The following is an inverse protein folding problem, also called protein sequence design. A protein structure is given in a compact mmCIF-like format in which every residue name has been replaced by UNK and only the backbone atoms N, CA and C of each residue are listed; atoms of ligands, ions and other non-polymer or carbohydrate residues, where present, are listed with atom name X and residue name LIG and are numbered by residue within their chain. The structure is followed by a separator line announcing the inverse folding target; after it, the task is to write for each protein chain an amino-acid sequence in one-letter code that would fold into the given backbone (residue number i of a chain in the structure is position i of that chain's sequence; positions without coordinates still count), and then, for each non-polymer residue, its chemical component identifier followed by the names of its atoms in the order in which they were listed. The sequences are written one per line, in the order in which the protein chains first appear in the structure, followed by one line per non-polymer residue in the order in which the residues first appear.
data_IF_844967341452
#
_entry.id   IF_844967341452
#
_cell.length_a   1.000
_cell.length_b   1.000
_cell.length_c   1.000
_cell.angle_alpha   90.00
_cell.angle_beta   90.00
_cell.angle_gamma   90.00
#
_symmetry.space_group_name_H-M   'P 1'
#
loop_
_entity.id
_entity.type
_entity.pdbx_description
1 polymer ?
#
# COMPACT_ATOMS: atom_id res chain seq x y z
N UNK A 1 9.75 2.81 9.95
CA UNK A 1 8.80 3.43 10.10
C UNK A 1 8.21 3.92 8.71
N UNK A 2 8.66 5.54 8.12
CA UNK A 2 8.58 6.27 7.05
C UNK A 2 8.91 4.99 6.08
N UNK A 3 10.19 4.69 6.14
CA UNK A 3 10.60 4.26 4.68
C UNK A 3 9.84 2.50 4.78
N UNK A 4 9.49 1.77 5.78
CA UNK A 4 8.28 0.66 5.67
C UNK A 4 7.27 0.90 5.07
N UNK A 5 6.71 2.02 4.96
CA UNK A 5 5.40 2.61 4.61
C UNK A 5 5.28 3.25 3.36
N UNK A 6 6.13 4.01 3.58
CA UNK A 6 6.02 5.41 2.01
C UNK A 6 7.10 5.24 0.75
N UNK A 7 8.03 4.59 1.36
CA UNK A 7 9.26 4.84 0.73
C UNK A 7 9.12 3.37 -0.03
N UNK A 8 9.07 2.27 0.54
CA UNK A 8 9.10 0.40 0.10
C UNK A 8 10.57 0.27 -0.17
N UNK A 9 10.52 -0.97 1.12
CA UNK A 9 11.92 -1.76 1.08
C UNK A 9 11.67 -2.80 0.01
N UNK A 10 13.17 -3.40 -0.23
CA UNK A 10 13.39 -4.63 -0.49
C UNK A 10 14.18 -5.32 0.81
N UNK A 11 13.84 -6.48 1.09
CA UNK A 11 14.21 -7.38 2.21
C UNK A 11 15.34 -8.00 1.88
N UNK A 12 16.75 -7.89 1.62
CA UNK A 12 17.63 -8.42 1.50
C UNK A 12 18.07 -8.39 -0.03
N UNK A 13 17.76 -7.31 -1.12
CA UNK A 13 17.41 -7.40 -2.42
C UNK A 13 16.54 -8.39 -2.82
N UNK A 14 15.49 -9.10 -2.05
CA UNK A 14 14.81 -10.78 -2.82
C UNK A 14 13.52 -9.98 -2.73
N UNK A 15 13.11 -9.54 -1.78
CA UNK A 15 11.41 -9.46 -2.01
C UNK A 15 11.22 -7.99 -1.38
N UNK A 16 9.91 -7.61 -2.54
CA UNK A 16 9.19 -6.37 -2.10
C UNK A 16 8.64 -6.40 -1.00
N UNK A 17 8.65 -5.77 0.04
CA UNK A 17 8.04 -5.80 1.37
C UNK A 17 6.43 -4.79 1.33
N UNK A 18 6.89 -3.65 0.33
CA UNK A 18 6.47 -1.98 0.83
C UNK A 18 6.31 -1.82 -0.97
N UNK A 19 6.31 -0.41 -0.58
CA UNK A 19 5.57 0.27 -2.21
C UNK A 19 4.27 -0.15 -2.39
N UNK A 20 3.58 0.58 -1.47
CA UNK A 20 2.07 0.73 -1.53
C UNK A 20 1.18 2.22 -1.78
N UNK A 21 2.53 3.21 -1.50
CA UNK A 21 1.80 4.96 -2.09
C UNK A 21 1.98 4.93 -3.19
N UNK A 22 0.81 5.72 -3.74
CA UNK A 22 0.87 6.35 -5.01
C UNK A 22 1.89 7.20 -5.25
N UNK A 23 2.38 8.35 -4.93
CA UNK A 23 3.58 9.00 -5.59
C UNK A 23 4.09 8.44 -5.33
N UNK A 24 4.88 7.45 -4.65
CA UNK A 24 6.27 6.85 -4.85
C UNK A 24 6.15 6.08 -5.71
N UNK A 25 4.67 5.21 -6.13
CA UNK A 25 4.37 4.83 -7.43
C UNK A 25 4.93 5.36 -8.29
N UNK A 26 4.34 6.61 -8.65
CA UNK A 26 4.61 7.68 -9.66
C UNK A 26 6.05 7.43 -10.16
N UNK A 27 6.71 8.12 -8.79
CA UNK A 27 8.06 8.81 -8.83
C UNK A 27 8.98 7.64 -9.27
N UNK A 28 8.79 6.26 -8.93
CA UNK A 28 9.66 4.94 -9.19
C UNK A 28 9.12 4.59 -10.15
N UNK A 29 8.04 4.52 -11.25
CA UNK A 29 7.56 4.87 -12.90
C UNK A 29 8.38 5.47 -13.46
N UNK A 30 7.85 7.01 -13.24
CA UNK A 30 9.01 7.95 -14.04
C UNK A 30 10.46 7.46 -14.20
N UNK A 31 10.79 7.13 -12.89
CA UNK A 31 12.22 6.92 -12.74
C UNK A 31 12.82 5.84 -14.17
N UNK A 32 11.56 4.97 -14.38
CA UNK A 32 11.64 3.14 -14.92
C UNK A 32 12.39 2.36 -14.12
N UNK A 33 11.78 2.33 -12.70
CA UNK A 33 12.46 1.55 -11.57
C UNK A 33 11.04 0.63 -11.75
N UNK A 34 9.69 0.95 -12.16
CA UNK A 34 8.97 0.07 -11.91
C UNK A 34 8.21 -0.07 -13.46
N UNK A 35 8.04 -1.13 -13.35
CA UNK A 35 7.05 -2.03 -14.64
C UNK A 35 5.55 -2.61 -14.70
N UNK A 36 5.08 -1.57 -14.91
CA UNK A 36 3.69 -1.67 -14.55
C UNK A 36 3.30 -3.07 -15.29
N UNK A 37 2.48 -4.19 -14.98
CA UNK A 37 2.20 -5.20 -15.35
C UNK A 37 0.10 -5.69 -15.48
N UNK A 38 -0.52 -4.48 -14.73
CA UNK A 38 -2.04 -4.73 -14.83
C UNK A 38 -2.68 -4.45 -13.17
N UNK A 39 -3.52 -4.34 -13.56
CA UNK A 39 -4.39 -3.96 -11.84
C UNK A 39 -5.36 -5.27 -11.68
N UNK A 40 -5.88 -6.06 -10.83
CA UNK A 40 -6.79 -6.47 -10.19
C UNK A 40 -8.15 -5.72 -10.59
N UNK A 41 -9.29 -6.18 -10.90
CA UNK A 41 -10.52 -5.50 -10.70
C UNK A 41 -11.29 -6.24 -9.38
N UNK A 42 -12.02 -5.46 -8.75
CA UNK A 42 -12.73 -5.87 -7.64
C UNK A 42 -14.05 -6.59 -8.30
N UNK A 43 -14.59 -7.50 -7.05
CA UNK A 43 -15.69 -8.37 -7.38
C UNK A 43 -16.72 -8.52 -8.07
N UNK A 44 -16.88 -6.56 -8.12
CA UNK A 44 -18.23 -6.20 -8.79
C UNK A 44 -18.43 -5.42 -9.57
N UNK A 45 -16.76 -5.20 -10.17
CA UNK A 45 -16.64 -4.16 -11.30
C UNK A 45 -15.80 -5.02 -12.42
N UNK A 46 -16.04 -4.82 -12.86
CA UNK A 46 -15.35 -5.64 -14.76
C UNK A 46 -13.97 -4.85 -14.72
N UNK A 47 -13.88 -3.59 -14.57
CA UNK A 47 -12.95 -2.31 -15.18
C UNK A 47 -12.58 -1.69 -13.85
N UNK A 48 -11.94 -0.97 -13.33
CA UNK A 48 -11.84 0.18 -12.77
C UNK A 48 -11.61 1.54 -14.16
N UNK A 49 -12.48 2.50 -13.44
CA UNK A 49 -12.85 2.91 -13.64
C UNK A 49 -12.01 4.79 -13.07
N UNK A 50 -11.97 6.04 -13.43
CA UNK A 50 -11.04 7.02 -13.33
C UNK A 50 -11.41 7.53 -11.72
N UNK A 51 -12.83 6.68 -10.97
CA UNK A 51 -13.21 7.44 -9.99
C UNK A 51 -12.82 6.16 -8.75
N UNK A 52 -11.95 5.00 -9.21
CA UNK A 52 -11.20 3.98 -8.00
C UNK A 52 -10.89 4.74 -7.44
N UNK A 53 -10.51 5.30 -6.07
CA UNK A 53 -9.52 5.51 -5.65
C UNK A 53 -8.79 4.74 -4.64
N UNK A 54 -9.46 3.14 -4.60
CA UNK A 54 -8.36 1.99 -4.43
C UNK A 54 -8.62 0.62 -5.24
N UNK A 55 -6.81 0.53 -5.78
CA UNK A 55 -6.64 -0.31 -7.05
C UNK A 55 -6.06 -1.37 -6.13
N UNK A 56 -6.14 -2.44 -6.91
CA UNK A 56 -5.11 -3.68 -6.64
C UNK A 56 -3.86 -3.38 -8.21
N UNK A 57 -2.97 -3.41 -7.66
CA UNK A 57 -1.80 -3.11 -8.68
C UNK A 57 -0.85 -4.22 -8.69
N UNK A 58 -0.26 -4.83 -10.08
CA UNK A 58 0.79 -6.12 -10.05
C UNK A 58 1.70 -4.98 -11.11
N UNK A 59 2.85 -5.54 -10.65
CA UNK A 59 4.02 -4.95 -11.09
C UNK A 59 5.77 -5.04 -10.65
N UNK A 60 6.74 -4.97 -11.44
CA UNK A 60 8.04 -5.21 -11.56
C UNK A 60 8.60 -3.73 -10.93
N UNK A 61 9.37 -4.02 -9.61
CA UNK A 61 10.21 -3.00 -9.33
C UNK A 61 11.37 -3.46 -9.30
N UNK A 62 12.64 -2.61 -9.91
CA UNK A 62 14.31 -3.21 -10.15
C UNK A 62 14.16 -5.04 -10.88
N UNK A 63 13.40 -5.33 -12.06
CA UNK A 63 12.72 -6.34 -12.40
C UNK A 63 12.20 -7.40 -11.35
N UNK A 64 12.54 -7.22 -10.04
CA UNK A 64 11.49 -8.17 -9.19
C UNK A 64 9.99 -8.02 -9.21
N UNK A 65 9.11 -9.07 -9.53
CA UNK A 65 7.93 -9.47 -9.40
C UNK A 65 7.35 -9.28 -8.16
N UNK A 66 7.14 -7.94 -8.04
CA UNK A 66 5.91 -7.92 -6.54
C UNK A 66 4.48 -8.24 -6.68
N UNK A 67 4.78 -8.83 -5.66
CA UNK A 67 2.81 -9.60 -5.03
C UNK A 67 1.76 -8.58 -5.26
N UNK A 68 1.06 -8.79 -6.19
CA UNK A 68 -0.45 -7.68 -6.41
C UNK A 68 -0.61 -7.42 -4.94
N UNK A 69 -0.99 -5.88 -4.58
CA UNK A 69 -1.19 -5.21 -3.42
C UNK A 69 -1.78 -3.88 -3.48
N UNK A 70 -3.02 -4.16 -2.64
CA UNK A 70 -4.13 -2.69 -2.83
C UNK A 70 -2.89 -1.56 -2.69
N UNK A 71 -3.37 -0.56 -3.29
CA UNK A 71 -2.88 1.22 -3.21
C UNK A 71 -3.67 1.60 -3.13
N UNK A 72 -3.90 2.77 -2.14
CA UNK A 72 -4.93 3.84 -2.38
C UNK A 72 -4.25 4.89 -3.73
N UNK A 73 -5.21 5.59 -4.13
CA UNK A 73 -5.07 6.00 -5.48
C UNK A 73 -5.37 7.70 -5.14
N UNK A 74 -4.47 9.11 -5.08
CA UNK A 74 -5.34 10.24 -5.59
C UNK A 74 -5.37 10.42 -4.53
N UNK A 75 -5.17 10.41 -2.94
CA UNK A 75 -5.39 10.59 -1.91
C UNK A 75 -4.16 10.95 -1.47
N UNK A 76 -4.31 12.37 -0.25
CA UNK A 76 -3.10 13.04 0.27
C UNK A 76 -1.93 12.15 1.17
N UNK A 77 -0.70 12.09 1.01
CA UNK A 77 0.06 11.56 2.04
C UNK A 77 0.01 11.16 3.60
N UNK A 78 -0.95 12.52 3.89
CA UNK A 78 -1.64 12.86 5.34
C UNK A 78 -2.50 11.85 5.55
N UNK A 79 -3.09 11.64 4.86
CA UNK A 79 -4.44 11.21 4.78
C UNK A 79 -3.95 9.44 5.29
N UNK A 80 -2.97 8.81 4.56
CA UNK A 80 -2.61 7.35 4.86
C UNK A 80 -1.94 7.11 6.28
N UNK A 81 -0.96 8.89 6.50
CA UNK A 81 -0.31 8.40 7.52
C UNK A 81 -1.58 8.48 8.81
N UNK A 82 -2.43 9.65 8.86
CA UNK A 82 -3.53 9.47 9.77
C UNK A 82 -4.34 8.31 9.93
N UNK A 83 -4.42 7.63 9.04
CA UNK A 83 -5.12 5.91 8.94
C UNK A 83 -4.02 5.10 9.60
N UNK A 84 -3.22 4.67 9.26
CA UNK A 84 -1.90 3.97 9.73
C UNK A 84 -1.70 4.46 11.02
N UNK A 85 -1.53 5.43 11.67
CA UNK A 85 -1.08 6.17 12.94
C UNK A 85 -2.29 5.74 13.52
N UNK A 86 -3.67 6.15 13.71
CA UNK A 86 -4.63 5.29 14.47
C UNK A 86 -4.84 4.01 14.33
N UNK A 87 -5.02 3.05 13.71
CA UNK A 87 -4.51 1.83 13.75
C UNK A 87 -3.55 1.26 14.51
N UNK A 88 -2.27 2.17 14.44
CA UNK A 88 -1.03 1.67 15.00
C UNK A 88 -1.31 1.78 16.39
N UNK A 89 -1.46 3.02 16.99
CA UNK A 89 -2.24 3.55 18.63
C UNK A 89 -3.59 2.43 18.60
N UNK A 90 -4.64 2.10 17.95
CA UNK A 90 -5.63 1.18 18.75
C UNK A 90 -5.10 -0.07 19.79
N UNK A 91 -3.82 -0.79 19.33
CA UNK A 91 -3.73 -1.76 19.69
C UNK A 91 -2.05 -2.25 20.08
N UNK A 92 -1.72 -2.81 20.78
CA UNK A 92 -0.29 -3.49 21.10
C UNK A 92 0.14 -4.74 20.04
N UNK A 93 -0.60 -5.53 19.78
CA UNK A 93 -0.25 -6.52 18.71
C UNK A 93 0.63 -6.31 17.78
N UNK A 94 1.46 -7.35 17.37
CA UNK A 94 2.69 -7.15 16.32
C UNK A 94 1.86 -6.92 15.15
N UNK A 95 0.74 -7.15 15.29
CA UNK A 95 0.26 -7.16 13.39
C UNK A 95 -1.59 -7.10 13.93
N UNK A 96 -2.17 -5.93 13.70
CA UNK A 96 -2.90 -5.67 13.35
C UNK A 96 -4.01 -5.57 12.13
N UNK A 97 -5.14 -5.66 11.78
CA UNK A 97 -5.64 -6.38 10.63
C UNK A 97 -7.21 -5.59 11.07
N UNK A 98 -7.51 -3.87 10.51
CA UNK A 98 -8.74 -3.29 11.05
C UNK A 98 -9.70 -3.07 9.85
N UNK A 99 -10.83 -3.42 9.90
CA UNK A 99 -12.01 -3.26 8.60
C UNK A 99 -12.59 -2.21 8.96
N UNK A 100 -12.01 -1.23 7.96
CA UNK A 100 -12.78 0.12 7.97
C UNK A 100 -13.15 0.54 6.59
N UNK A 101 -14.50 1.00 6.85
CA UNK A 101 -15.14 1.73 5.45
C UNK A 101 -14.84 2.93 5.65
N UNK A 102 -14.67 3.26 4.30
CA UNK A 102 -14.67 5.04 3.96
C UNK A 102 -15.49 4.93 2.79
N UNK A 103 -15.98 5.41 3.16
CA UNK A 103 -17.36 6.15 2.07
C UNK A 103 -18.30 4.25 1.56
N UNK A 104 -17.88 4.00 0.25
CA UNK A 104 -17.85 2.70 -0.37
C UNK A 104 -17.06 1.40 -0.64
N UNK A 105 -15.99 2.02 0.08
CA UNK A 105 -14.95 1.23 0.34
C UNK A 105 -14.74 0.60 1.40
N UNK A 106 -15.01 -0.92 1.77
CA UNK A 106 -14.85 -1.90 2.82
C UNK A 106 -13.29 -2.37 2.87
N UNK A 107 -12.21 -1.70 3.44
CA UNK A 107 -10.77 -1.64 3.22
C UNK A 107 -10.09 -2.33 4.99
N UNK A 108 -9.28 -3.28 4.39
CA UNK A 108 -8.91 -4.09 5.55
C UNK A 108 -7.45 -3.61 5.77
N UNK A 109 -7.30 -2.71 6.64
CA UNK A 109 -6.05 -1.02 6.85
C UNK A 109 -5.13 -2.94 7.68
N UNK A 110 -3.71 -2.76 7.20
CA UNK A 110 -2.72 -3.91 7.99
C UNK A 110 -1.76 -2.99 8.63
N UNK A 111 -1.72 -3.29 9.73
CA UNK A 111 -0.31 -2.57 10.29
C UNK A 111 0.41 -3.31 11.33
N UNK A 112 1.45 -3.19 11.27
CA UNK A 112 3.27 -4.41 11.37
C UNK A 112 3.83 -3.38 12.35
N UNK A 113 4.06 -3.70 13.64
CA UNK A 113 4.64 -3.04 15.12
C UNK A 113 5.76 -3.75 15.13
N UNK A 114 7.06 -2.94 15.48
CA UNK A 114 8.22 -3.14 16.01
C UNK A 114 8.38 -3.00 17.04
N UNK A 115 7.78 -3.48 18.59
CA UNK A 115 8.12 -2.81 19.74
C UNK A 115 6.82 -1.24 19.35
N UNK A 116 7.37 -0.46 19.97
CA UNK A 116 7.05 1.40 19.64
C UNK A 116 6.82 1.59 18.40
N UNK A 117 7.76 1.03 17.98
CA UNK A 117 7.69 1.59 15.85
C UNK A 117 6.79 0.83 14.75
N UNK A 118 6.63 1.96 14.49
CA UNK A 118 5.39 1.44 12.53
C UNK A 118 6.00 0.63 11.94
N UNK A 119 5.93 -0.79 11.63
CA UNK A 119 6.59 -1.90 10.50
C UNK A 119 6.05 -1.19 9.23
N UNK A 120 5.83 -1.94 8.37
CA UNK A 120 5.09 -1.81 7.04
C UNK A 120 3.35 -1.62 7.55
N UNK A 121 2.92 -0.72 6.71
CA UNK A 121 1.66 -0.47 6.86
C UNK A 121 0.46 -0.81 5.13
N UNK A 122 0.05 -1.07 5.21
CA UNK A 122 -1.25 -0.81 3.74
C UNK A 122 -2.42 -1.14 3.99
#
# INVERSE_FOLDING_TARGET
GFEHVFVGESKRGRDIMGLHNWVQFYLQEKRKNIDYKGYVARQYKSRPDEDDQVLNLQFSWKEMVKPVGSSFIGVSPEFEFAVYTIVFLKSQEKMTKELVRVEEYELQIMVNRHGRYIGTAY
#
